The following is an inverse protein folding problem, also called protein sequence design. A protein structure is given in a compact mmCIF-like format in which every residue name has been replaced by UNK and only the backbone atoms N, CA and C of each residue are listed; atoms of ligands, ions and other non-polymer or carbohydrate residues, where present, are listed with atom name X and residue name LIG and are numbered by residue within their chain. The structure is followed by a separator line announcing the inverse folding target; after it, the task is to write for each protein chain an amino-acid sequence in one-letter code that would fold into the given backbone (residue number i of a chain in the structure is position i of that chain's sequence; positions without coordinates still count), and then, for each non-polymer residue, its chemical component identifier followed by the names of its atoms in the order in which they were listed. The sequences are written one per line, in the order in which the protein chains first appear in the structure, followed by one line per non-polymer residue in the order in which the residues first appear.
data_IF_152371703424
#
_entry.id   IF_152371703424
#
_cell.length_a   1.000
_cell.length_b   1.000
_cell.length_c   1.000
_cell.angle_alpha   90.00
_cell.angle_beta   90.00
_cell.angle_gamma   90.00
#
_symmetry.space_group_name_H-M   'P 1'
#
loop_
_entity.id
_entity.type
_entity.pdbx_description
1 polymer ?
#
# COMPACT_ATOMS: atom_id res chain seq x y z
N UNK A 1 5.82 13.89 2.24
CA UNK A 1 4.93 15.09 1.60
C UNK A 1 4.50 14.12 0.38
N UNK A 2 3.15 14.22 0.33
CA UNK A 2 2.03 13.99 -0.62
C UNK A 2 2.82 14.14 -2.40
N UNK A 3 2.79 13.05 -3.12
CA UNK A 3 3.24 12.77 -4.37
C UNK A 3 2.06 11.98 -5.12
N UNK A 4 1.27 12.90 -5.99
CA UNK A 4 0.44 12.84 -6.79
C UNK A 4 0.62 11.47 -7.64
N UNK A 5 0.20 10.65 -7.92
CA UNK A 5 0.35 9.25 -8.69
C UNK A 5 -0.59 8.40 -9.23
N UNK A 6 -0.74 8.03 -10.27
CA UNK A 6 -1.24 7.00 -10.93
C UNK A 6 -0.90 6.31 -12.01
N UNK A 7 -0.69 4.76 -10.97
CA UNK A 7 -0.18 3.75 -12.01
C UNK A 7 -0.87 3.39 -13.23
N UNK A 8 -2.20 3.57 -12.91
CA UNK A 8 -3.07 3.06 -13.80
C UNK A 8 -3.08 2.79 -15.28
N UNK A 9 -3.06 2.30 -16.04
CA UNK A 9 -2.82 3.14 -17.47
C UNK A 9 -3.60 3.28 -18.29
N UNK A 10 -5.33 3.69 -17.40
CA UNK A 10 -5.84 4.19 -18.63
C UNK A 10 -6.67 5.68 -16.74
N UNK A 11 -5.49 5.89 -16.36
CA UNK A 11 -6.12 7.03 -15.21
C UNK A 11 -7.67 6.61 -14.57
N UNK A 12 -8.15 5.56 -14.33
CA UNK A 12 -9.14 4.93 -14.33
C UNK A 12 -9.15 5.39 -12.29
N UNK A 13 -10.43 6.38 -12.01
CA UNK A 13 -10.99 6.36 -10.75
C UNK A 13 -11.69 4.54 -10.49
N UNK A 14 -11.26 3.57 -9.97
CA UNK A 14 -11.73 2.57 -9.79
C UNK A 14 -10.79 1.93 -8.28
N UNK A 15 -11.57 1.28 -7.42
CA UNK A 15 -10.99 0.57 -6.32
C UNK A 15 -9.51 -0.35 -6.43
N UNK A 16 -8.93 0.05 -7.15
CA UNK A 16 -7.29 -0.15 -7.62
C UNK A 16 -6.31 -0.05 -6.77
N UNK A 17 -6.61 0.78 -5.04
CA UNK A 17 -5.35 1.34 -4.35
C UNK A 17 -4.62 0.17 -4.26
N UNK A 18 -4.75 -0.92 -3.97
CA UNK A 18 -3.70 -1.96 -3.06
C UNK A 18 -2.82 -2.60 -4.50
N UNK A 19 -3.59 -2.32 -5.61
CA UNK A 19 -2.95 -2.77 -6.85
C UNK A 19 -1.65 -1.47 -7.34
N UNK A 20 -2.07 -0.35 -7.43
CA UNK A 20 -1.71 1.39 -7.53
C UNK A 20 -0.42 1.42 -6.11
N UNK A 21 -1.10 1.07 -4.96
CA UNK A 21 0.09 0.93 -4.06
C UNK A 21 1.39 0.00 -3.89
N UNK A 22 1.23 -1.44 -4.33
CA UNK A 22 2.50 -2.43 -4.34
C UNK A 22 2.84 -1.74 -6.05
N UNK A 23 2.35 -1.70 -7.18
CA UNK A 23 3.10 -1.41 -8.46
C UNK A 23 4.16 -0.23 -8.25
N UNK A 24 3.61 0.85 -7.99
CA UNK A 24 5.02 1.67 -6.59
C UNK A 24 6.21 1.52 -5.85
N UNK A 25 5.59 0.73 -4.84
CA UNK A 25 6.23 0.04 -4.08
C UNK A 25 7.35 -0.92 -4.72
N UNK A 26 6.93 -1.81 -6.13
CA UNK A 26 7.71 -2.40 -6.63
C UNK A 26 8.35 -2.03 -7.85
N UNK A 27 8.19 -0.82 -8.20
CA UNK A 27 8.62 -0.15 -8.89
C UNK A 27 7.95 -0.69 -10.55
N UNK A 28 6.77 -1.15 -10.43
CA UNK A 28 6.33 -2.41 -11.55
C UNK A 28 5.13 -1.76 -12.50
N UNK A 29 4.63 -2.38 -13.33
CA UNK A 29 3.67 -1.95 -14.26
C UNK A 29 2.20 -2.01 -13.37
N UNK A 30 1.33 -1.49 -13.50
CA UNK A 30 -0.15 -1.88 -13.07
C UNK A 30 -0.75 -3.14 -13.11
N UNK A 31 -0.12 -3.53 -14.43
CA UNK A 31 -1.01 -4.74 -15.02
C UNK A 31 0.29 -5.75 -14.49
N UNK A 32 1.07 -5.61 -14.35
CA UNK A 32 2.06 -6.66 -14.07
C UNK A 32 1.44 -7.12 -12.40
N UNK A 33 1.21 -5.87 -11.54
CA UNK A 33 0.29 -6.13 -10.41
C UNK A 33 -0.37 -6.89 -10.08
N UNK A 34 -1.43 -6.29 -10.96
CA UNK A 34 -2.64 -6.63 -11.31
C UNK A 34 -2.69 -8.92 -11.71
N UNK A 35 -1.89 -8.73 -12.88
CA UNK A 35 -1.61 -10.62 -13.04
C UNK A 35 -1.56 -11.43 -11.57
N UNK A 36 0.12 -10.85 -11.17
CA UNK A 36 0.31 -10.92 -9.90
C UNK A 36 -0.59 -11.20 -9.07
N UNK A 37 -1.07 -10.38 -8.72
CA UNK A 37 -2.55 -10.62 -7.25
C UNK A 37 -3.63 -11.15 -7.54
N UNK A 38 -3.54 -11.52 -9.51
CA UNK A 38 -4.73 -12.51 -9.65
C UNK A 38 -4.58 -14.34 -9.29
N UNK A 39 -3.28 -13.86 -9.84
CA UNK A 39 -2.91 -15.46 -9.78
C UNK A 39 -3.10 -15.99 -7.81
N UNK A 40 -2.31 -15.12 -7.31
CA UNK A 40 -2.52 -15.75 -5.62
C UNK A 40 -3.61 -15.66 -5.19
N UNK A 41 -4.29 -14.76 -5.73
CA UNK A 41 -6.00 -14.55 -5.50
C UNK A 41 -6.54 -16.25 -5.90
N UNK A 42 -6.60 -16.46 -7.46
CA UNK A 42 -6.97 -18.07 -8.24
C UNK A 42 -6.13 -19.03 -6.92
N UNK A 43 -5.12 -19.08 -6.64
CA UNK A 43 -4.40 -20.15 -5.51
C UNK A 43 -5.25 -20.35 -4.16
N UNK A 44 -5.76 -19.05 -3.77
CA UNK A 44 -5.98 -18.85 -2.05
C UNK A 44 -7.53 -19.10 -2.24
N UNK A 45 -8.08 -19.26 -3.54
CA UNK A 45 -9.55 -19.11 -3.62
C UNK A 45 -10.36 -17.60 -2.90
N UNK A 46 -9.54 -16.75 -2.64
CA UNK A 46 -9.98 -15.33 -3.03
C UNK A 46 -9.87 -14.44 -3.83
N UNK A 47 -10.31 -12.99 -3.43
CA UNK A 47 -10.08 -11.74 -4.29
C UNK A 47 -8.70 -11.27 -4.14
N UNK A 48 -8.36 -10.63 -5.39
CA UNK A 48 -6.48 -10.77 -5.18
C UNK A 48 -6.75 -8.83 -4.57
N UNK A 49 -7.97 -8.03 -3.71
CA UNK A 49 -7.80 -7.08 -3.53
C UNK A 49 -7.82 -7.72 -1.45
N UNK A 50 -8.21 -8.86 -1.82
CA UNK A 50 -7.99 -9.15 -0.01
C UNK A 50 -6.69 -9.02 0.46
N UNK A 51 -6.93 -8.84 1.80
CA UNK A 51 -5.69 -7.96 2.57
C UNK A 51 -4.96 -9.72 2.90
N UNK A 52 -5.52 -10.81 3.25
CA UNK A 52 -5.02 -12.34 3.27
C UNK A 52 -4.22 -12.53 2.11
N UNK A 53 -4.64 -11.71 0.95
CA UNK A 53 -4.38 -12.64 -0.42
C UNK A 53 -3.20 -11.37 -0.34
N UNK A 54 -2.81 -10.08 -0.75
CA UNK A 54 -2.08 -9.21 -1.08
C UNK A 54 -1.04 -9.01 -0.05
N UNK A 55 -1.50 -9.51 1.39
CA UNK A 55 -0.53 -9.85 2.33
C UNK A 55 0.63 -10.98 2.21
N UNK A 56 0.47 -11.86 2.09
CA UNK A 56 0.59 -13.26 1.12
C UNK A 56 1.85 -12.69 0.27
N UNK A 57 1.26 -12.15 -0.66
CA UNK A 57 2.21 -11.80 -2.18
C UNK A 57 3.37 -10.80 -1.62
N UNK A 58 2.87 -10.03 -0.71
CA UNK A 58 3.53 -8.97 -0.22
C UNK A 58 5.09 -9.51 1.01
N UNK A 59 4.71 -10.93 1.29
CA UNK A 59 5.23 -11.99 2.29
C UNK A 59 6.21 -12.29 1.85
N UNK A 60 5.85 -12.58 0.47
CA UNK A 60 6.64 -13.74 -0.28
C UNK A 60 7.45 -12.92 -0.69
N UNK A 61 7.37 -11.88 -0.93
CA UNK A 61 8.45 -10.52 -2.01
C UNK A 61 9.32 -10.16 -0.46
N UNK A 62 9.57 -10.29 0.25
CA UNK A 62 10.77 -10.19 1.63
C UNK A 62 10.04 -8.64 1.83
N UNK A 63 8.68 -8.72 2.10
CA UNK A 63 7.98 -7.56 3.32
C UNK A 63 7.49 -7.90 4.59
N UNK A 64 7.80 -7.03 5.24
CA UNK A 64 7.56 -7.19 6.71
C UNK A 64 6.65 -6.97 7.68
N UNK A 65 5.26 -7.72 8.04
CA UNK A 65 4.15 -7.11 8.26
C UNK A 65 4.77 -6.38 9.75
N UNK A 66 4.17 -5.28 9.70
CA UNK A 66 4.04 -3.82 10.71
C UNK A 66 2.41 -3.70 10.92
N UNK A 67 2.68 -3.84 12.37
CA UNK A 67 1.30 -3.80 13.82
C UNK A 67 1.31 -2.39 13.80
N UNK A 68 0.21 -1.33 13.93
CA UNK A 68 0.35 0.42 13.51
C UNK A 68 -0.84 0.67 15.29
N UNK A 69 -0.06 1.07 15.70
CA UNK A 69 -1.37 1.05 17.03
C UNK A 69 -2.03 1.98 16.85
N UNK A 70 -3.97 1.69 17.27
CA UNK A 70 -4.64 3.23 17.47
C UNK A 70 -4.16 4.08 18.35
N UNK A 71 -3.78 5.44 17.95
CA UNK A 71 -4.11 6.07 19.13
C UNK A 71 -4.82 7.06 18.70
N UNK A 72 -6.10 6.88 18.45
CA UNK A 72 -7.09 7.92 18.53
C UNK A 72 -7.87 8.10 19.91
N UNK A 73 -8.49 9.88 20.50
CA UNK A 73 -8.17 10.50 19.59
C UNK A 73 -7.33 11.42 19.34
N UNK A 74 -5.95 11.18 19.48
CA UNK A 74 -4.94 11.59 18.31
C UNK A 74 -4.24 10.46 17.85
N UNK A 75 -5.23 10.75 16.56
CA UNK A 75 -4.81 9.91 15.75
C UNK A 75 -3.13 9.76 15.09
N UNK A 76 -2.67 8.73 14.87
CA UNK A 76 -1.21 8.98 13.62
C UNK A 76 -2.41 8.07 12.42
N UNK A 77 -1.37 9.48 11.56
CA UNK A 77 -1.83 9.32 10.29
C UNK A 77 -0.66 9.32 9.38
N UNK A 78 -1.04 9.15 8.34
CA UNK A 78 -0.42 8.38 7.10
C UNK A 78 0.75 9.55 7.21
N UNK A 79 0.36 11.25 7.17
CA UNK A 79 1.66 12.26 7.12
C UNK A 79 2.77 11.96 8.06
N UNK A 80 2.17 11.47 9.72
CA UNK A 80 2.94 10.93 10.57
C UNK A 80 3.76 10.26 10.88
N UNK A 81 3.18 8.81 10.18
CA UNK A 81 3.88 7.63 10.03
C UNK A 81 4.84 8.15 9.14
N UNK A 82 5.23 9.48 7.82
CA UNK A 82 6.25 9.32 7.03
C UNK A 82 7.13 10.62 7.62
N UNK A 83 7.26 10.97 8.64
CA UNK A 83 8.20 11.88 9.40
C UNK A 83 8.93 10.99 9.74
N UNK A 84 8.39 9.82 10.61
CA UNK A 84 9.05 8.93 11.80
C UNK A 84 9.68 7.97 10.80
N UNK A 85 9.57 8.29 9.32
CA UNK A 85 10.24 7.00 8.46
C UNK A 85 10.54 7.64 7.17
N UNK A 86 11.47 8.43 7.43
CA UNK A 86 12.09 9.22 6.38
C UNK A 86 13.15 8.42 5.42
N UNK A 87 12.99 6.71 5.74
CA UNK A 87 13.64 5.96 4.50
C UNK A 87 13.24 4.75 4.49
N UNK A 88 12.92 3.81 3.55
CA UNK A 88 12.54 2.91 3.39
C UNK A 88 11.25 3.17 2.21
N UNK A 89 10.62 1.99 1.68
CA UNK A 89 9.68 1.68 1.16
C UNK A 89 8.70 0.74 2.18
N UNK A 90 7.13 1.42 2.05
CA UNK A 90 5.92 0.76 2.75
C UNK A 90 4.84 0.63 1.72
N UNK A 91 4.12 -0.22 2.56
CA UNK A 91 2.72 -0.27 1.55
C UNK A 91 1.68 -0.04 3.20
N UNK A 92 1.45 1.19 3.48
CA UNK A 92 0.27 1.07 4.28
C UNK A 92 -1.28 0.62 4.02
N UNK A 93 -1.56 -0.15 5.02
CA UNK A 93 -2.82 -0.10 5.08
C UNK A 93 -4.11 0.47 5.98
N UNK A 94 -5.35 1.18 5.70
CA UNK A 94 -6.07 1.81 6.64
C UNK A 94 -7.64 0.68 6.76
N UNK A 95 -8.24 1.32 7.22
CA UNK A 95 -9.71 0.21 6.97
C UNK A 95 -10.44 -0.19 6.00
N UNK A 96 -10.10 1.05 4.86
CA UNK A 96 -10.31 0.99 3.55
C UNK A 96 -9.78 1.30 2.21
N UNK A 97 -8.12 1.73 2.44
CA UNK A 97 -7.57 2.35 1.48
C UNK A 97 -5.73 1.65 2.03
N UNK A 98 -5.04 1.58 0.61
CA UNK A 98 -3.99 0.90 0.80
C UNK A 98 -2.87 2.18 0.39
N UNK A 99 -1.98 2.69 0.45
CA UNK A 99 -0.99 3.89 -0.04
C UNK A 99 0.58 3.17 0.28
N UNK A 100 1.09 3.94 -1.32
CA UNK A 100 2.42 3.45 -0.86
C UNK A 100 3.32 4.51 -0.16
N UNK A 101 4.31 4.42 0.48
CA UNK A 101 5.27 5.57 1.36
C UNK A 101 6.74 4.84 0.75
N UNK A 102 7.36 6.19 0.16
CA UNK A 102 8.80 6.00 0.27
C UNK A 102 9.28 6.77 0.01
N UNK A 103 10.60 6.94 1.37
CA UNK A 103 11.33 7.85 1.81
C UNK A 103 10.44 9.12 2.27
N UNK A 104 9.67 8.66 3.09
CA UNK A 104 8.54 9.64 3.63
C UNK A 104 8.09 10.50 2.72
N UNK A 105 8.14 9.98 2.08
CA UNK A 105 6.62 10.82 0.98
C UNK A 105 5.87 9.46 0.23
N UNK A 106 4.20 10.34 0.51
CA UNK A 106 2.94 9.07 0.33
C UNK A 106 2.83 9.70 -1.25
N UNK A 107 2.79 8.47 -1.66
CA UNK A 107 1.86 8.63 -3.42
C UNK A 107 0.38 7.66 -3.31
N UNK A 108 -0.08 8.64 -4.09
CA UNK A 108 -1.59 8.55 -4.00
C UNK A 108 -2.67 9.26 -5.76
N UNK A 109 -3.55 9.11 -5.82
CA UNK A 109 -4.69 10.06 -6.50
C UNK A 109 -5.25 11.07 -6.35
N UNK A 110 -5.01 11.01 -4.80
CA UNK A 110 -5.35 11.99 -3.43
C UNK A 110 -4.65 11.81 -2.82
N UNK A 111 -4.87 13.37 -1.85
CA UNK A 111 -4.05 13.49 -0.43
C UNK A 111 -4.81 12.73 0.23
N UNK A 112 -4.40 11.35 0.70
CA UNK A 112 -4.64 10.03 1.74
C UNK A 112 -3.54 10.80 3.12
N UNK A 113 -3.29 11.87 3.32
CA UNK A 113 -2.18 12.07 4.64
C UNK A 113 -2.96 11.83 6.09
N UNK A 114 -4.37 12.60 5.58
CA UNK A 114 -4.94 12.63 6.93
C UNK A 114 -5.91 11.55 7.22
N UNK A 115 -5.68 10.04 6.70
CA UNK A 115 -6.11 8.71 6.71
C UNK A 115 -5.35 7.92 7.98
N UNK A 116 -5.99 7.04 8.57
CA UNK A 116 -5.24 6.76 9.99
C UNK A 116 -4.63 5.20 9.49
N UNK A 117 -3.80 4.98 9.32
CA UNK A 117 -3.07 3.58 9.41
C UNK A 117 -3.32 2.65 10.28
N UNK A 118 -3.56 1.20 10.34
CA UNK A 118 -4.00 0.47 10.98
C UNK A 118 -2.41 -0.67 10.80
N UNK A 119 -1.79 -1.08 9.70
CA UNK A 119 -1.33 -1.72 9.35
C UNK A 119 -0.13 -1.44 8.47
N UNK A 120 0.75 -2.22 8.23
CA UNK A 120 1.90 -1.98 6.80
C UNK A 120 2.88 -3.10 6.35
N UNK A 121 3.42 -2.81 5.57
CA UNK A 121 4.20 -3.74 5.29
C UNK A 121 5.54 -3.03 4.53
N UNK A 122 6.57 -3.50 5.62
CA UNK A 122 7.95 -2.69 5.63
C UNK A 122 8.69 -3.78 4.53
N UNK A 123 9.09 -2.56 2.83
CA UNK A 123 9.56 -3.75 1.96
C UNK A 123 11.18 -3.88 2.85
N UNK A 124 11.68 -5.11 2.82
CA UNK A 124 13.10 -5.71 2.82
C UNK A 124 14.37 -5.32 1.95
N UNK A 125 15.36 -5.13 2.53
CA UNK A 125 16.81 -4.61 1.75
C UNK A 125 16.77 -5.85 0.58
#
# INVERSE_FOLDING_TARGET
MFIKCNPNPYHLRTDDCVIRAIAIAENASWDKIYLDLSIYGLIYADLPIRNNVWGRFLNDRNYEYISIPNTCPFCYRIKDFCKDHPNGTFVLGTEHHAVCVINGDYYDTWDSGSEVPIYGFKKGD
#
